data_IF_389139674400
#
_entry.id   IF_389139674400
#
_cell.length_a   1.000
_cell.length_b   1.000
_cell.length_c   1.000
_cell.angle_alpha   90.00
_cell.angle_beta   90.00
_cell.angle_gamma   90.00
#
_symmetry.space_group_name_H-M   'P 1'
#
loop_
_entity.id
_entity.type
_entity.pdbx_description
1 polymer ?
#
# COMPACT_ATOMS: atom_id res chain seq x y z
N UNK A 1 -5.46 -13.86 -4.68
CA UNK A 1 -5.88 -12.73 -4.05
C UNK A 1 -7.23 -12.47 -4.67
N UNK A 2 -7.19 -12.01 -2.89
CA UNK A 2 -8.97 -11.61 -2.61
C UNK A 2 -8.72 -10.07 -3.08
N UNK A 3 -9.96 -9.84 -3.44
CA UNK A 3 -9.99 -8.26 -3.64
C UNK A 3 -10.10 -7.91 -2.52
N UNK A 4 -9.52 -6.56 -2.85
CA UNK A 4 -9.67 -5.50 -1.77
C UNK A 4 -10.31 -4.80 -1.80
N UNK A 5 -11.06 -4.71 -0.66
CA UNK A 5 -12.83 -3.37 -0.88
C UNK A 5 -11.82 -2.30 -0.55
N UNK A 6 -10.87 -1.60 -0.15
CA UNK A 6 -10.22 -0.35 0.45
C UNK A 6 -10.30 0.38 -1.20
N UNK A 7 -9.73 0.56 -2.65
CA UNK A 7 -10.10 1.39 -3.66
C UNK A 7 -11.83 1.38 -3.83
N UNK A 8 -12.54 0.14 -3.86
CA UNK A 8 -14.01 1.08 -4.04
C UNK A 8 -14.82 1.69 -2.53
N UNK A 9 -14.46 1.30 -1.48
CA UNK A 9 -14.44 1.92 -0.24
C UNK A 9 -14.25 3.36 -0.44
N UNK A 10 -13.11 4.28 -1.22
CA UNK A 10 -12.68 5.44 -0.95
C UNK A 10 -13.24 5.76 -1.96
N UNK A 11 -13.76 5.51 -3.21
CA UNK A 11 -14.13 5.75 -4.50
C UNK A 11 -15.97 6.02 -3.86
N UNK A 12 -16.39 5.38 -3.16
CA UNK A 12 -17.93 5.19 -2.74
C UNK A 12 -17.70 6.53 -1.54
N UNK A 13 -17.01 6.60 -0.68
CA UNK A 13 -17.36 7.74 -0.19
C UNK A 13 -16.75 8.80 -0.39
N UNK A 14 -16.02 9.21 -1.27
CA UNK A 14 -16.03 10.55 -2.11
C UNK A 14 -15.68 11.68 -1.43
N UNK A 15 -15.01 11.53 -0.07
CA UNK A 15 -14.75 12.30 1.11
C UNK A 15 -13.42 13.10 0.84
N UNK A 16 -13.53 14.52 1.14
CA UNK A 16 -11.73 15.39 1.42
C UNK A 16 -11.32 14.98 2.28
N UNK A 17 -12.08 13.96 3.34
CA UNK A 17 -11.38 13.25 4.84
C UNK A 17 -10.80 11.82 5.13
N UNK A 18 -10.52 11.16 3.62
CA UNK A 18 -10.42 10.38 3.09
C UNK A 18 -9.58 10.45 2.17
N UNK A 19 -8.51 9.28 2.30
CA UNK A 19 -7.24 9.32 0.85
C UNK A 19 -7.17 7.33 0.96
N UNK A 20 -7.13 7.44 -0.22
CA UNK A 20 -6.11 6.21 -0.80
C UNK A 20 -4.63 6.01 -0.93
N UNK A 21 -4.06 5.30 0.14
CA UNK A 21 -2.91 5.51 0.12
C UNK A 21 -2.51 4.33 -0.66
N UNK A 22 -2.06 3.46 -1.60
CA UNK A 22 -1.72 2.52 -2.28
C UNK A 22 -0.20 2.20 -3.00
N UNK A 23 0.05 0.95 -2.34
CA UNK A 23 1.75 0.58 -2.55
C UNK A 23 1.73 -0.51 -3.45
N UNK A 24 0.42 -1.10 -3.91
CA UNK A 24 0.32 -2.32 -4.73
C UNK A 24 1.26 -2.23 -5.45
N UNK A 25 1.40 -1.32 -6.56
CA UNK A 25 2.29 -1.31 -7.67
C UNK A 25 3.99 -1.43 -7.24
N UNK A 26 4.02 -1.72 -5.77
CA UNK A 26 5.55 -1.52 -5.58
C UNK A 26 6.11 -3.03 -5.70
N UNK A 27 4.90 -4.13 -5.68
CA UNK A 27 5.24 -5.16 -5.74
C UNK A 27 4.39 -5.89 -6.25
N UNK A 28 3.54 -5.46 -7.42
CA UNK A 28 2.23 -6.32 -8.24
C UNK A 28 2.65 -4.92 -9.78
N UNK A 29 2.80 -6.10 -11.00
CA UNK A 29 2.14 -5.33 -12.03
C UNK A 29 1.29 -5.89 -12.57
N UNK A 30 0.58 -5.60 -14.01
CA UNK A 30 -0.49 -5.75 -14.54
C UNK A 30 -0.77 -7.45 -15.12
N UNK A 31 0.44 -8.24 -14.52
CA UNK A 31 0.62 -9.77 -15.22
C UNK A 31 1.13 -10.54 -13.71
N UNK A 32 1.39 -10.12 -12.97
CA UNK A 32 2.11 -10.57 -11.59
C UNK A 32 2.61 -9.62 -10.74
N UNK A 33 2.85 -10.48 -9.09
CA UNK A 33 3.18 -9.97 -7.70
C UNK A 33 4.46 -10.84 -7.65
N UNK A 34 5.44 -9.94 -7.54
CA UNK A 34 6.61 -10.67 -7.08
C UNK A 34 6.83 -11.18 -5.70
N UNK A 35 7.33 -12.53 -5.88
CA UNK A 35 7.60 -13.18 -4.21
C UNK A 35 8.15 -12.56 -3.31
N UNK A 36 9.66 -12.05 -4.11
CA UNK A 36 11.11 -11.61 -3.80
C UNK A 36 11.42 -10.11 -4.29
N UNK A 37 11.42 -9.13 -3.51
CA UNK A 37 12.16 -7.87 -4.15
C UNK A 37 13.49 -7.44 -2.78
N UNK A 38 14.37 -7.39 -4.05
CA UNK A 38 15.59 -6.84 -3.57
C UNK A 38 16.33 -7.91 -2.35
N UNK A 39 16.31 -9.18 -2.04
CA UNK A 39 16.38 -10.36 -1.41
C UNK A 39 15.02 -10.08 0.01
N UNK A 40 14.34 -9.60 0.18
CA UNK A 40 13.43 -9.60 1.11
C UNK A 40 11.77 -10.28 0.49
N UNK A 41 11.61 -11.41 1.44
CA UNK A 41 10.17 -12.15 0.58
C UNK A 41 8.91 -10.85 0.96
N UNK A 42 8.09 -10.90 -0.02
CA UNK A 42 6.93 -9.70 0.22
C UNK A 42 5.61 -10.37 0.95
N UNK A 43 5.07 -11.33 -0.03
CA UNK A 43 4.10 -11.84 1.02
C UNK A 43 4.44 -13.15 2.27
N UNK A 44 3.69 -13.26 2.92
CA UNK A 44 3.80 -14.23 4.15
C UNK A 44 2.66 -15.18 3.45
N UNK A 45 1.36 -14.85 3.66
CA UNK A 45 0.49 -15.55 2.70
C UNK A 45 -0.37 -15.02 1.60
N UNK A 46 -1.49 -15.18 1.44
CA UNK A 46 -2.77 -14.91 -0.01
C UNK A 46 -2.91 -13.14 0.55
N UNK A 47 -2.46 -12.94 1.28
CA UNK A 47 -3.14 -11.36 2.20
C UNK A 47 -2.66 -10.88 3.05
N UNK A 48 -1.04 -11.07 3.23
CA UNK A 48 -0.58 -10.49 4.42
C UNK A 48 0.83 -10.56 3.76
N UNK A 49 1.60 -8.63 3.41
CA UNK A 49 3.00 -9.06 3.38
C UNK A 49 3.96 -9.28 4.36
N UNK A 50 4.85 -9.35 4.69
CA UNK A 50 5.75 -10.40 6.02
C UNK A 50 5.91 -8.85 6.66
N UNK A 51 6.68 -9.14 7.72
CA UNK A 51 6.77 -8.00 8.70
C UNK A 51 8.44 -7.26 8.23
N UNK A 52 9.12 -8.01 7.74
CA UNK A 52 10.45 -7.78 7.04
C UNK A 52 10.03 -6.72 5.69
N UNK A 53 9.00 -6.89 5.02
CA UNK A 53 8.74 -6.17 3.75
C UNK A 53 7.76 -4.76 4.12
N UNK A 54 7.08 -5.03 4.98
CA UNK A 54 6.56 -4.13 5.81
C UNK A 54 6.98 -2.55 5.85
N UNK A 55 8.37 -3.45 6.57
CA UNK A 55 9.45 -2.55 7.06
C UNK A 55 10.09 -1.67 5.88
N UNK A 56 9.75 -2.54 5.01
CA UNK A 56 10.97 -1.56 3.90
C UNK A 56 9.79 -0.37 3.48
N UNK A 57 8.63 -0.48 2.89
CA UNK A 57 7.94 0.61 3.06
C UNK A 57 7.06 1.33 4.15
N UNK A 58 8.22 1.53 4.72
CA UNK A 58 8.01 3.08 6.28
C UNK A 58 8.13 4.08 5.72
N UNK A 59 9.49 4.36 5.04
CA UNK A 59 9.86 5.41 5.07
C UNK A 59 9.27 6.11 3.89
N UNK A 60 8.21 5.35 3.09
CA UNK A 60 7.69 6.04 1.77
C UNK A 60 6.00 6.02 2.20
N UNK A 61 5.83 5.24 3.47
CA UNK A 61 4.09 5.88 3.85
C UNK A 61 4.45 6.69 4.86
N UNK A 62 5.42 7.12 5.40
CA UNK A 62 5.90 8.30 6.22
C UNK A 62 5.51 9.69 5.56
N UNK A 63 5.87 9.41 4.53
CA UNK A 63 6.30 10.87 3.24
C UNK A 63 4.32 10.76 3.01
N UNK A 64 3.83 9.67 3.01
CA UNK A 64 2.35 9.84 2.63
C UNK A 64 1.70 10.41 3.71
N UNK A 65 1.65 10.27 5.09
CA UNK A 65 1.04 10.59 6.12
C UNK A 65 1.82 11.94 6.81
N UNK A 66 2.55 12.53 5.92
CA UNK A 66 3.15 13.78 6.82
C UNK A 66 2.33 14.71 5.52
N UNK A 67 1.87 14.31 4.32
CA UNK A 67 1.45 15.27 3.44
C UNK A 67 0.27 15.41 4.17
N UNK A 68 -1.01 14.73 4.56
CA UNK A 68 -2.09 14.63 4.94
C UNK A 68 -2.27 15.03 5.79
N UNK A 69 -1.38 15.03 7.40
CA UNK A 69 -0.92 15.97 8.12
C UNK A 69 -1.02 17.43 8.71
N UNK A 70 -0.11 17.87 6.92
CA UNK A 70 0.06 19.55 7.18
C UNK A 70 -0.70 19.81 5.83
N UNK A 71 -1.95 20.13 5.59
CA UNK A 71 -2.54 20.80 4.09
C UNK A 71 -2.20 22.31 3.82
N UNK A 72 -1.98 22.29 5.01
CA UNK A 72 -1.51 24.30 4.92
C UNK A 72 -0.23 24.25 3.87
N UNK A 73 0.98 23.61 3.52
CA UNK A 73 1.85 23.49 2.54
C UNK A 73 1.48 23.07 1.36
#
# INVERSE_FOLDING_TARGET
>A
MLADPQPAAVKLLNSPLTKLVDFTDVYCDELKCDAVIGGVIVNRDENHLTNTFSRTLAPYLEVEILKLLDPGK
#
